data_IF_358341500258
#
_entry.id   IF_358341500258
#
_cell.length_a   1.000
_cell.length_b   1.000
_cell.length_c   1.000
_cell.angle_alpha   90.00
_cell.angle_beta   90.00
_cell.angle_gamma   90.00
#
_symmetry.space_group_name_H-M   'P 1'
#
loop_
_entity.id
_entity.type
_entity.pdbx_description
1 polymer ?
#
# COMPACT_ATOMS: atom_id res chain seq x y z
N UNK A 1 -12.94 19.26 31.70
CA UNK A 1 -13.99 17.27 31.47
C UNK A 1 -12.20 16.93 31.23
N UNK A 2 -11.83 15.75 32.28
CA UNK A 2 -11.08 15.00 32.32
C UNK A 2 -11.62 14.15 31.50
N UNK A 3 -11.07 13.62 30.04
CA UNK A 3 -11.93 12.47 29.43
C UNK A 3 -10.40 11.06 30.41
N UNK A 4 -11.37 10.22 30.87
CA UNK A 4 -10.52 8.91 31.41
C UNK A 4 -10.17 8.37 30.62
N UNK A 5 -8.69 8.65 30.66
CA UNK A 5 -8.31 7.38 29.73
C UNK A 5 -7.99 6.17 30.19
N UNK A 6 -8.49 5.35 29.51
CA UNK A 6 -9.63 3.93 29.88
C UNK A 6 -8.28 3.53 29.11
N UNK A 7 -7.11 2.40 29.21
CA UNK A 7 -5.96 1.68 29.62
C UNK A 7 -6.31 1.28 28.15
N UNK A 8 -5.37 1.24 27.38
CA UNK A 8 -5.20 0.77 25.92
C UNK A 8 -5.80 -0.56 25.88
N UNK A 9 -5.58 -1.92 26.99
CA UNK A 9 -5.58 -2.92 27.72
C UNK A 9 -7.54 -3.30 27.58
N UNK A 10 -7.77 -2.26 28.56
CA UNK A 10 -9.32 -2.72 28.36
C UNK A 10 -10.17 -2.37 27.21
N UNK A 11 -9.46 -1.79 26.30
CA UNK A 11 -10.08 -1.62 25.34
C UNK A 11 -10.48 -2.89 24.47
N UNK A 12 -8.83 -3.43 24.61
CA UNK A 12 -8.81 -4.00 23.76
C UNK A 12 -9.42 -5.59 24.36
N UNK A 13 -9.30 -5.71 25.77
CA UNK A 13 -9.81 -6.54 26.22
C UNK A 13 -11.63 -7.08 26.28
N UNK A 14 -11.86 -6.06 26.21
CA UNK A 14 -13.74 -5.84 26.07
C UNK A 14 -14.22 -6.04 24.54
N UNK A 15 -13.16 -5.84 23.76
CA UNK A 15 -13.04 -6.37 22.11
C UNK A 15 -13.20 -7.73 22.14
N UNK A 16 -12.30 -8.25 23.07
CA UNK A 16 -12.41 -9.59 22.89
C UNK A 16 -13.47 -10.85 23.58
N UNK A 17 -14.31 -10.19 24.05
CA UNK A 17 -15.21 -10.87 24.86
C UNK A 17 -16.24 -11.48 23.59
N UNK A 18 -16.66 -12.73 23.91
CA UNK A 18 -17.58 -13.56 22.98
C UNK A 18 -18.84 -12.92 23.00
N UNK A 19 -19.53 -12.61 21.61
CA UNK A 19 -20.83 -12.13 21.83
C UNK A 19 -21.97 -13.12 21.10
N UNK A 20 -21.35 -14.44 20.75
CA UNK A 20 -22.70 -15.68 20.47
C UNK A 20 -23.82 -15.83 20.93
N UNK A 21 -23.98 -15.50 22.34
CA UNK A 21 -24.97 -15.74 23.45
C UNK A 21 -26.08 -14.51 22.38
N UNK A 22 -25.52 -13.32 22.38
CA UNK A 22 -25.96 -11.60 21.61
C UNK A 22 -27.17 -12.14 20.71
N UNK A 23 -26.50 -12.97 19.84
CA UNK A 23 -27.13 -13.21 18.59
C UNK A 23 -27.96 -14.02 18.08
N UNK A 24 -28.55 -14.69 19.16
CA UNK A 24 -29.30 -16.04 19.15
C UNK A 24 -30.75 -15.67 18.51
N UNK A 25 -31.21 -14.46 18.06
CA UNK A 25 -32.11 -14.33 17.53
C UNK A 25 -32.13 -13.70 16.19
N UNK A 26 -31.07 -14.05 15.56
CA UNK A 26 -30.88 -13.26 14.35
C UNK A 26 -30.63 -14.32 13.20
N UNK A 27 -30.73 -13.64 11.96
CA UNK A 27 -30.73 -14.47 10.65
C UNK A 27 -29.71 -15.56 11.10
N UNK A 28 -29.03 -16.66 10.00
CA UNK A 28 -28.11 -17.82 10.16
C UNK A 28 -27.18 -17.09 9.88
N UNK A 29 -27.16 -16.26 8.85
CA UNK A 29 -26.00 -15.23 7.92
C UNK A 29 -25.03 -14.94 9.21
N UNK A 30 -25.95 -13.82 9.68
CA UNK A 30 -25.11 -13.33 11.20
C UNK A 30 -24.87 -14.33 12.47
N UNK A 31 -25.22 -15.72 12.79
CA UNK A 31 -25.14 -16.38 13.16
C UNK A 31 -23.85 -16.95 12.91
N UNK A 32 -23.34 -17.44 11.88
CA UNK A 32 -22.61 -17.51 11.63
C UNK A 32 -21.20 -16.66 11.43
N UNK A 33 -21.60 -15.48 11.20
CA UNK A 33 -20.18 -14.61 11.45
C UNK A 33 -19.50 -14.03 12.70
N UNK A 34 -20.88 -14.31 13.67
CA UNK A 34 -20.60 -14.33 15.20
C UNK A 34 -19.47 -15.25 15.59
N UNK A 35 -20.45 -16.59 14.76
CA UNK A 35 -19.60 -18.03 15.13
C UNK A 35 -17.89 -17.98 14.94
N UNK A 36 -17.58 -17.55 13.85
CA UNK A 36 -16.18 -17.38 13.16
C UNK A 36 -15.91 -16.13 13.80
N UNK A 37 -16.18 -15.17 14.65
CA UNK A 37 -15.80 -13.84 15.43
C UNK A 37 -15.44 -14.51 16.74
N UNK A 38 -16.21 -15.14 16.79
CA UNK A 38 -15.96 -15.73 18.54
C UNK A 38 -14.64 -16.79 18.22
N UNK A 39 -14.72 -17.72 17.19
CA UNK A 39 -13.28 -18.45 17.50
C UNK A 39 -12.12 -17.69 16.78
N UNK A 40 -12.34 -16.45 16.39
CA UNK A 40 -10.73 -15.25 16.16
C UNK A 40 -10.73 -14.80 17.61
N UNK A 41 -11.67 -14.33 18.39
CA UNK A 41 -11.79 -14.21 19.84
C UNK A 41 -10.92 -14.65 20.83
N UNK A 42 -11.33 -15.73 20.81
CA UNK A 42 -10.83 -17.29 21.27
C UNK A 42 -9.88 -17.45 20.95
N UNK A 43 -9.11 -17.76 20.01
CA UNK A 43 -7.45 -17.86 19.61
C UNK A 43 -6.79 -16.28 19.91
N UNK A 44 -7.25 -15.22 20.66
CA UNK A 44 -6.38 -13.86 20.42
C UNK A 44 -6.25 -13.40 19.35
N UNK A 45 -7.03 -13.84 17.84
CA UNK A 45 -6.59 -13.43 16.56
C UNK A 45 -7.23 -12.12 16.23
N UNK A 46 -8.07 -12.05 16.80
CA UNK A 46 -8.89 -10.73 16.93
C UNK A 46 -8.20 -9.63 16.29
N UNK A 47 -7.97 -8.87 15.40
CA UNK A 47 -7.39 -7.19 15.15
C UNK A 47 -8.34 -6.10 15.59
N UNK A 48 -8.23 -5.69 16.53
CA UNK A 48 -8.94 -4.18 16.44
C UNK A 48 -8.30 -3.29 15.81
N UNK A 49 -9.28 -2.84 14.97
CA UNK A 49 -8.32 -1.45 13.91
C UNK A 49 -8.69 -0.35 15.40
N UNK A 50 -7.03 0.56 15.47
CA UNK A 50 -7.05 1.70 16.25
C UNK A 50 -7.18 2.90 15.67
N UNK A 51 -7.77 3.43 15.60
CA UNK A 51 -7.80 5.33 15.11
C UNK A 51 -5.89 5.79 15.86
N UNK A 52 -5.44 6.13 15.03
CA UNK A 52 -4.19 7.13 14.97
C UNK A 52 -4.67 7.96 16.53
N UNK A 53 -4.48 7.57 17.09
CA UNK A 53 -4.14 8.91 18.83
C UNK A 53 -3.07 9.66 18.56
N UNK A 54 -3.55 10.72 18.53
CA UNK A 54 -2.59 12.12 18.42
C UNK A 54 -1.33 11.78 19.47
N UNK A 55 -0.39 12.14 19.38
CA UNK A 55 1.20 11.54 20.05
C UNK A 55 1.43 10.16 20.09
N UNK A 56 1.19 9.60 19.78
CA UNK A 56 2.17 8.07 20.05
C UNK A 56 3.10 7.99 19.07
N UNK A 57 4.41 7.20 19.28
CA UNK A 57 5.31 7.04 18.29
C UNK A 57 5.21 5.79 17.31
N UNK A 58 5.01 6.02 16.24
CA UNK A 58 4.50 4.40 15.64
C UNK A 58 5.58 3.74 15.01
N UNK A 59 6.19 2.58 15.88
CA UNK A 59 7.07 1.55 15.75
C UNK A 59 6.91 0.28 14.30
N UNK A 60 5.49 0.54 13.76
CA UNK A 60 4.83 -0.67 12.66
C UNK A 60 5.46 -0.02 11.54
N UNK A 61 4.96 1.49 11.52
CA UNK A 61 4.86 2.14 9.80
C UNK A 61 5.94 1.25 9.16
N UNK A 62 5.51 0.90 8.11
CA UNK A 62 6.43 0.83 6.85
C UNK A 62 6.66 2.02 6.08
N UNK A 63 6.56 3.61 6.56
CA UNK A 63 7.19 4.86 5.94
C UNK A 63 8.75 4.90 6.92
N UNK A 64 9.72 3.79 6.49
CA UNK A 64 10.65 4.14 6.79
C UNK A 64 11.18 5.58 6.46
N UNK A 65 11.36 6.21 5.77
CA UNK A 65 11.61 7.65 5.20
C UNK A 65 10.85 8.58 5.71
N UNK A 66 9.61 8.36 6.14
CA UNK A 66 8.76 9.36 7.23
C UNK A 66 8.52 10.06 5.68
N UNK A 67 7.85 9.59 4.26
CA UNK A 67 8.19 10.33 3.18
C UNK A 67 6.01 10.61 3.00
N UNK A 68 5.17 9.64 4.08
CA UNK A 68 4.09 9.95 4.19
C UNK A 68 4.30 11.51 5.13
N UNK A 69 4.49 11.38 6.00
CA UNK A 69 4.12 12.06 7.48
C UNK A 69 4.90 13.73 6.58
N UNK A 70 5.94 13.98 5.92
CA UNK A 70 6.40 14.67 4.91
C UNK A 70 5.71 15.85 4.34
N UNK A 71 4.70 15.33 4.10
CA UNK A 71 3.62 16.20 3.20
C UNK A 71 4.21 16.03 1.65
N UNK A 72 5.51 16.65 1.39
CA UNK A 72 5.83 16.57 0.05
C UNK A 72 5.10 15.85 -1.33
N UNK A 73 4.36 14.71 -0.74
CA UNK A 73 3.85 13.77 -1.76
C UNK A 73 2.26 14.33 -1.82
N UNK A 74 1.86 14.81 -0.78
CA UNK A 74 0.57 15.75 -0.74
C UNK A 74 0.55 16.61 -1.40
N UNK A 75 1.62 17.76 -1.47
CA UNK A 75 1.49 19.25 -2.18
C UNK A 75 1.94 18.71 -3.49
N UNK A 76 3.17 17.95 -3.81
CA UNK A 76 3.09 17.51 -5.27
C UNK A 76 1.83 17.22 -5.83
N UNK A 77 1.45 16.34 -5.15
CA UNK A 77 -0.27 15.83 -5.37
C UNK A 77 -1.00 16.81 -6.03
N UNK A 78 -1.39 17.94 -5.21
CA UNK A 78 -2.48 19.06 -5.12
C UNK A 78 -1.66 19.85 -6.01
N UNK A 79 0.09 20.00 -6.28
CA UNK A 79 0.07 20.85 -7.72
C UNK A 79 -0.29 20.06 -8.76
N UNK A 80 -0.05 18.95 -9.12
CA UNK A 80 -0.30 18.39 -10.19
C UNK A 80 -2.25 18.35 -10.40
N UNK A 81 -2.43 18.39 -9.42
CA UNK A 81 -4.53 18.31 -9.37
C UNK A 81 -4.83 19.71 -9.95
N UNK A 82 -4.49 20.92 -9.45
CA UNK A 82 -4.57 21.91 -9.69
C UNK A 82 -4.53 22.09 -11.38
N UNK A 83 -2.89 22.14 -11.87
CA UNK A 83 -2.98 21.93 -13.17
C UNK A 83 -3.78 20.77 -13.86
N UNK A 84 -4.36 19.83 -13.74
CA UNK A 84 -5.54 19.25 -14.30
C UNK A 84 -6.61 18.74 -13.52
N UNK A 85 -7.49 19.72 -13.13
CA UNK A 85 -8.13 19.81 -12.88
C UNK A 85 -9.94 18.27 -12.85
N UNK A 86 -9.69 18.21 -14.42
CA UNK A 86 -10.17 17.27 -15.00
C UNK A 86 -9.83 15.50 -14.47
N UNK A 87 -8.93 15.54 -14.05
CA UNK A 87 -7.89 14.26 -14.01
C UNK A 87 -8.96 13.49 -13.38
N UNK A 88 -9.64 12.36 -13.62
CA UNK A 88 -10.35 11.10 -12.37
C UNK A 88 -9.50 10.88 -11.32
N UNK A 89 -9.77 11.22 -10.03
CA UNK A 89 -9.31 10.76 -8.95
C UNK A 89 -8.76 9.23 -8.92
N UNK A 90 -9.23 7.96 -9.59
CA UNK A 90 -9.23 7.07 -10.09
C UNK A 90 -8.59 6.21 -11.20
N UNK A 91 -8.47 5.24 -11.47
CA UNK A 91 -7.82 4.46 -12.55
C UNK A 91 -9.99 4.19 -13.19
N UNK A 92 -10.23 4.67 -14.26
CA UNK A 92 -11.36 3.95 -14.61
C UNK A 92 -12.18 2.53 -14.79
N UNK A 93 -10.51 2.03 -15.21
CA UNK A 93 -10.41 0.51 -15.08
C UNK A 93 -9.20 -0.20 -15.38
N UNK A 94 -8.92 -1.12 -15.98
CA UNK A 94 -7.59 -2.11 -16.03
C UNK A 94 -6.61 -1.45 -16.94
N UNK A 95 -4.95 -1.58 -16.51
CA UNK A 95 -4.55 -1.02 -17.48
C UNK A 95 -4.85 -0.90 -18.79
N UNK A 96 -5.24 -2.51 -19.25
CA UNK A 96 -5.53 -2.12 -20.78
C UNK A 96 -6.29 -1.87 -21.52
N UNK A 97 -7.33 -1.60 -20.56
CA UNK A 97 -8.77 -1.01 -21.63
C UNK A 97 -8.73 0.07 -21.27
N UNK A 98 -8.66 1.08 -20.20
CA UNK A 98 -8.54 2.02 -20.26
C UNK A 98 -7.93 3.08 -18.82
N UNK A 99 -7.40 2.11 -17.93
CA UNK A 99 -7.05 2.50 -17.06
C UNK A 99 -5.27 3.20 -16.92
N UNK A 100 -4.82 3.07 -18.17
CA UNK A 100 -3.66 3.72 -18.61
C UNK A 100 -3.77 5.26 -18.68
N UNK A 101 -3.52 6.11 -17.89
CA UNK A 101 -3.42 7.31 -17.87
C UNK A 101 -2.12 7.81 -18.35
N UNK A 102 -2.49 9.24 -18.62
CA UNK A 102 -0.86 9.56 -19.15
C UNK A 102 0.00 9.90 -18.30
N UNK A 103 -0.58 10.18 -16.89
CA UNK A 103 0.64 10.50 -15.50
C UNK A 103 1.18 9.45 -15.04
N UNK A 104 0.54 8.37 -15.36
CA UNK A 104 0.79 6.63 -14.80
C UNK A 104 2.14 6.45 -16.01
N UNK A 105 2.00 6.45 -17.06
CA UNK A 105 2.98 5.96 -18.04
C UNK A 105 4.27 7.21 -17.67
N UNK A 106 3.98 8.05 -17.66
CA UNK A 106 5.27 9.52 -16.97
C UNK A 106 5.98 9.16 -15.83
N UNK A 107 5.22 8.57 -14.74
CA UNK A 107 5.61 7.87 -13.75
C UNK A 107 6.27 7.15 -13.50
N UNK A 108 6.09 5.82 -14.61
CA UNK A 108 6.61 4.35 -15.23
C UNK A 108 8.13 4.99 -15.92
N UNK A 109 7.89 5.93 -16.75
CA UNK A 109 9.57 6.38 -17.24
C UNK A 109 10.23 6.49 -16.82
N UNK A 110 10.04 7.98 -15.53
CA UNK A 110 10.54 8.46 -14.62
C UNK A 110 10.90 7.14 -13.40
N UNK A 111 10.38 5.89 -12.82
CA UNK A 111 11.04 4.80 -12.64
C UNK A 111 12.14 4.60 -13.36
N UNK A 112 11.66 4.13 -14.37
CA UNK A 112 12.67 2.93 -15.56
C UNK A 112 13.81 3.79 -15.49
N UNK A 113 13.76 5.10 -15.01
CA UNK A 113 15.03 6.29 -16.23
C UNK A 113 16.13 6.38 -14.68
N UNK A 114 15.26 6.10 -13.29
CA UNK A 114 16.26 5.96 -12.04
C UNK A 114 16.59 4.69 -11.76
N UNK A 115 16.11 3.79 -12.14
CA UNK A 115 16.48 2.23 -12.02
C UNK A 115 17.83 2.38 -12.95
N UNK A 116 17.42 2.46 -14.22
CA UNK A 116 18.90 2.51 -15.85
C UNK A 116 19.68 3.11 -15.04
N UNK A 117 19.68 4.55 -14.14
CA UNK A 117 21.31 5.36 -13.98
C UNK A 117 21.68 4.99 -12.92
N UNK A 118 20.82 3.73 -11.66
CA UNK A 118 21.39 3.35 -10.46
C UNK A 118 21.77 2.07 -10.78
N UNK A 119 21.38 1.40 -11.67
CA UNK A 119 22.18 0.02 -11.93
C UNK A 119 23.82 -0.38 -12.19
N UNK A 120 24.36 -0.33 -11.64
CA UNK A 120 25.90 -0.87 -11.63
C UNK A 120 26.48 -1.38 -12.81
N UNK A 121 25.95 -1.47 -13.62
CA UNK A 121 25.98 -2.66 -14.65
C UNK A 121 26.25 -2.19 -16.03
N UNK A 122 26.12 -0.63 -16.24
CA UNK A 122 26.43 -0.07 -17.57
C UNK A 122 27.80 0.45 -17.72
N UNK A 123 28.94 -0.14 -17.49
CA UNK A 123 29.80 -0.24 -17.89
C UNK A 123 30.78 -1.59 -18.17
N UNK A 124 30.76 -1.43 -19.72
CA UNK A 124 31.76 -2.16 -20.23
C UNK A 124 30.90 -3.27 -20.67
N UNK A 125 30.06 -3.37 -21.91
CA UNK A 125 30.31 -4.80 -22.57
C UNK A 125 29.74 -4.12 -24.19
N UNK A 126 30.41 -3.59 -24.71
CA UNK A 126 30.72 -3.23 -25.87
C UNK A 126 30.88 -4.94 -26.37
N UNK A 127 30.33 -5.23 -26.79
CA UNK A 127 30.55 -6.64 -28.05
C UNK A 127 31.23 -5.98 -29.27
N UNK A 128 32.57 -6.37 -29.98
CA UNK A 128 33.23 -6.46 -30.98
C UNK A 128 32.68 -7.40 -31.68
N UNK A 129 32.13 -7.06 -33.11
CA UNK A 129 31.06 -7.67 -34.45
C UNK A 129 32.44 -8.42 -34.71
N UNK A 130 32.42 -9.59 -34.55
CA UNK A 130 33.84 -10.28 -35.78
C UNK A 130 33.67 -10.20 -36.80
N UNK A 131 34.34 -9.51 -37.85
CA UNK A 131 33.78 -9.61 -39.27
C UNK A 131 34.67 -10.46 -39.54
N UNK A 132 33.85 -11.81 -39.95
CA UNK A 132 34.07 -12.83 -40.78
C UNK A 132 34.78 -12.77 -42.24
N UNK A 133 36.45 -12.30 -42.16
CA UNK A 133 36.58 -12.58 -43.70
C UNK A 133 37.26 -13.81 -43.97
N UNK A 134 36.56 -14.55 -45.54
CA UNK A 134 37.30 -15.41 -45.70
C UNK A 134 38.29 -15.79 -46.45
N UNK A 135 39.23 -16.47 -46.00
CA UNK A 135 40.32 -16.45 -46.84
C UNK A 135 40.09 -17.66 -47.99
N UNK A 136 40.33 -17.04 -49.33
CA UNK A 136 40.13 -17.92 -50.41
C UNK A 136 41.78 -18.67 -50.78
N UNK A 137 41.51 -19.56 -51.60
CA UNK A 137 43.07 -20.37 -51.68
C UNK A 137 43.89 -19.75 -52.25
N UNK A 138 45.03 -20.03 -51.73
CA UNK A 138 46.18 -20.52 -53.03
C UNK A 138 46.99 -22.07 -52.57
#
# INVERSE_FOLDING_TARGET
MSKTTSSFIEEWANGQKSRGSSVKGSSVFYRNLEAELDTSRAQHSFVALHNQMSNLVDFTSCDVLGIGQSGAIREAFLEEFSQHPQLPVGAHGARLLDGTQSTLRRLRMRSLLFTVRNCPDSHSSAMPMMSSSKHTAS
#
